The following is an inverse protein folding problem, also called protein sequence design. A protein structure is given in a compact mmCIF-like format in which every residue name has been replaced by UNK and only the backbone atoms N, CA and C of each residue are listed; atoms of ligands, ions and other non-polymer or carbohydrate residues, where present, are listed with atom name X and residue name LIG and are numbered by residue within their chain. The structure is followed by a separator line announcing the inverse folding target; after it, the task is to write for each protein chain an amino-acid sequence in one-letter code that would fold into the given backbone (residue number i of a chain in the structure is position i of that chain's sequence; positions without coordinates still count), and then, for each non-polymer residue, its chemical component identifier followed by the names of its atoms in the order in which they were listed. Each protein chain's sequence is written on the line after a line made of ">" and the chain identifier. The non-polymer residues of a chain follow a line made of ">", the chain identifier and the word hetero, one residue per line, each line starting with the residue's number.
data_IF_708217326062
#
_entry.id   IF_708217326062
#
_cell.length_a   1.000
_cell.length_b   1.000
_cell.length_c   1.000
_cell.angle_alpha   90.00
_cell.angle_beta   90.00
_cell.angle_gamma   90.00
#
_symmetry.space_group_name_H-M   'P 1'
#
loop_
_entity.id
_entity.type
_entity.pdbx_description
1 polymer ?
#
# COMPACT_ATOMS: atom_id res chain seq x y z
N UNK A 1 -7.85 2.58 -35.63
CA UNK A 1 -8.76 2.47 -34.22
C UNK A 1 -7.49 2.45 -32.95
N UNK A 2 -7.58 3.35 -32.13
CA UNK A 2 -6.85 3.84 -31.40
C UNK A 2 -6.47 2.86 -30.49
N UNK A 3 -5.46 2.17 -29.87
CA UNK A 3 -4.84 0.96 -29.16
C UNK A 3 -5.14 1.55 -27.85
N UNK A 4 -6.06 0.95 -26.88
CA UNK A 4 -6.03 1.03 -25.89
C UNK A 4 -5.22 0.81 -24.99
N UNK A 5 -4.86 1.87 -24.17
CA UNK A 5 -3.65 2.12 -23.19
C UNK A 5 -3.87 0.68 -21.95
N UNK A 6 -2.89 0.33 -20.79
CA UNK A 6 -3.00 -0.44 -20.30
C UNK A 6 -4.04 -0.29 -19.48
N UNK A 7 -4.07 1.17 -19.18
CA UNK A 7 -4.72 1.30 -17.94
C UNK A 7 -6.40 1.53 -18.38
N UNK A 8 -6.75 1.59 -20.03
CA UNK A 8 -7.90 1.48 -20.19
C UNK A 8 -8.46 -0.39 -20.58
N UNK A 9 -7.55 -1.52 -20.35
CA UNK A 9 -7.41 -2.83 -20.32
C UNK A 9 -7.80 -2.82 -19.29
N UNK A 10 -7.62 -2.65 -17.91
CA UNK A 10 -7.51 -2.59 -16.54
C UNK A 10 -8.66 -2.88 -15.87
N UNK A 11 -8.94 -1.21 -16.64
CA UNK A 11 -10.50 -0.66 -16.05
C UNK A 11 -11.80 -2.09 -16.83
N UNK A 12 -11.53 -2.53 -18.08
CA UNK A 12 -12.29 -3.34 -18.98
C UNK A 12 -12.37 -5.24 -17.78
N UNK A 13 -11.09 -4.72 -17.62
CA UNK A 13 -10.76 -6.71 -16.74
C UNK A 13 -11.07 -6.53 -15.59
N UNK A 14 -10.85 -5.15 -14.59
CA UNK A 14 -12.13 -5.03 -13.73
C UNK A 14 -13.26 -4.94 -13.38
N UNK A 15 -14.24 -4.85 -14.52
CA UNK A 15 -15.45 -4.54 -14.77
C UNK A 15 -15.90 -6.38 -14.40
N UNK A 16 -15.18 -7.28 -15.26
CA UNK A 16 -15.56 -9.14 -14.87
C UNK A 16 -15.04 -9.32 -13.75
N UNK A 17 -13.74 -8.59 -13.59
CA UNK A 17 -13.32 -9.13 -11.55
C UNK A 17 -14.15 -8.66 -10.92
N UNK A 18 -14.86 -7.21 -11.23
CA UNK A 18 -16.10 -6.73 -10.09
C UNK A 18 -17.46 -8.06 -10.02
N UNK A 19 -18.14 -8.17 -11.03
CA UNK A 19 -18.56 -9.09 -11.15
C UNK A 19 -18.98 -10.26 -10.94
N UNK A 20 -17.48 -10.98 -10.85
CA UNK A 20 -16.88 -12.59 -10.12
C UNK A 20 -17.65 -12.54 -8.82
N UNK A 21 -18.09 -13.78 -8.29
CA UNK A 21 -18.55 -14.49 -7.16
C UNK A 21 -17.74 -14.28 -6.21
N UNK A 22 -17.40 -13.85 -5.29
CA UNK A 22 -16.85 -14.22 -3.87
C UNK A 22 -15.89 -13.61 -3.76
N UNK A 23 -15.41 -12.65 -4.50
CA UNK A 23 -13.89 -11.07 -4.51
C UNK A 23 -14.96 -10.26 -3.66
N UNK A 24 -15.66 -9.58 -4.17
CA UNK A 24 -16.65 -8.64 -3.83
C UNK A 24 -17.96 -9.09 -3.11
N UNK A 25 -18.53 -8.43 -2.12
CA UNK A 25 -20.40 -8.78 -1.64
C UNK A 25 -20.68 -8.06 -3.08
N UNK A 26 -22.07 -8.68 -3.10
CA UNK A 26 -23.17 -7.71 -4.09
C UNK A 26 -23.46 -6.63 -3.80
N UNK A 27 -23.26 -5.78 -2.92
CA UNK A 27 -23.73 -4.27 -2.28
C UNK A 27 -22.47 -3.75 -2.88
N UNK A 28 -21.09 -4.36 -2.88
CA UNK A 28 -20.15 -3.79 -2.88
C UNK A 28 -20.24 -3.72 -5.27
N UNK A 29 -20.76 -4.18 -5.55
CA UNK A 29 -20.67 -4.89 -7.00
C UNK A 29 -21.79 -2.91 -7.72
N UNK A 30 -22.02 -2.61 -6.71
CA UNK A 30 -22.67 -1.51 -7.64
C UNK A 30 -21.66 -0.28 -8.11
N UNK A 31 -22.04 0.43 -8.57
CA UNK A 31 -21.59 1.80 -9.86
C UNK A 31 -20.65 2.70 -8.80
N UNK A 32 -19.32 2.94 -7.78
CA UNK A 32 -19.27 3.95 -7.41
C UNK A 32 -18.83 5.09 -8.05
N UNK A 33 -19.06 6.19 -7.47
CA UNK A 33 -18.18 7.31 -7.72
C UNK A 33 -16.86 7.71 -7.90
N UNK A 34 -15.66 8.29 -8.84
CA UNK A 34 -14.69 8.66 -8.97
C UNK A 34 -14.82 10.42 -9.39
N UNK A 35 -14.26 11.30 -9.11
CA UNK A 35 -14.05 12.65 -9.28
C UNK A 35 -16.07 12.99 -9.62
N UNK A 36 -16.81 12.22 -8.66
CA UNK A 36 -18.09 13.02 -8.64
C UNK A 36 -18.72 12.16 -10.29
N UNK A 37 -18.26 11.25 -10.60
CA UNK A 37 -18.92 10.42 -11.85
C UNK A 37 -18.91 9.25 -11.51
N UNK A 38 -20.57 8.42 -11.84
CA UNK A 38 -20.23 7.03 -11.67
C UNK A 38 -19.44 6.44 -12.81
N UNK A 39 -18.73 5.28 -11.95
CA UNK A 39 -17.73 3.96 -12.67
C UNK A 39 -18.01 3.11 -12.70
N UNK A 40 -18.32 2.41 -13.73
CA UNK A 40 -19.03 0.88 -13.58
C UNK A 40 -17.35 -0.37 -12.63
N UNK A 41 -16.02 0.55 -12.80
CA UNK A 41 -15.08 -0.10 -12.22
C UNK A 41 -14.64 0.67 -10.53
N UNK A 42 -15.75 1.54 -10.59
CA UNK A 42 -15.18 1.54 -8.77
C UNK A 42 -16.41 0.60 -8.07
N UNK A 43 -15.90 0.13 -7.38
CA UNK A 43 -16.70 -0.23 -6.07
C UNK A 43 -17.70 0.77 -5.58
N UNK A 44 -19.16 0.29 -4.86
CA UNK A 44 -19.58 1.20 -4.43
C UNK A 44 -19.07 2.04 -2.91
N UNK A 45 -19.46 3.09 -3.36
CA UNK A 45 -18.69 4.14 -1.91
C UNK A 45 -18.98 3.96 -0.31
N UNK A 46 -19.54 3.19 0.15
CA UNK A 46 -19.77 2.90 1.76
C UNK A 46 -19.26 1.25 1.80
N UNK A 47 -18.25 0.51 0.24
CA UNK A 47 -18.19 -0.48 0.48
C UNK A 47 -16.18 -0.41 -0.20
N UNK A 48 -15.86 0.78 0.25
CA UNK A 48 -14.06 0.75 -0.21
C UNK A 48 -13.58 0.07 0.04
N UNK A 49 -13.39 -0.50 1.40
CA UNK A 49 -12.65 -1.44 2.19
C UNK A 49 -12.68 -3.01 1.20
N UNK A 50 -13.50 -2.80 0.70
CA UNK A 50 -13.44 -4.43 -0.03
C UNK A 50 -12.55 -4.43 -0.91
N UNK A 51 -11.59 -3.24 -1.31
CA UNK A 51 -10.85 -2.82 -2.44
C UNK A 51 -9.57 -3.90 -1.74
N UNK A 52 -9.38 -4.24 -0.83
CA UNK A 52 -8.90 -5.13 -0.13
C UNK A 52 -9.04 -6.36 0.36
N UNK A 53 -8.26 -7.58 0.31
CA UNK A 53 -8.51 -8.83 0.23
C UNK A 53 -8.99 -9.16 1.81
N UNK A 54 -10.20 -9.82 1.86
CA UNK A 54 -10.67 -10.01 3.14
C UNK A 54 -9.59 -10.15 4.49
N UNK A 55 -8.90 -11.16 4.24
CA UNK A 55 -7.76 -12.10 4.71
C UNK A 55 -6.77 -11.00 5.36
N UNK A 56 -6.34 -9.24 4.81
CA UNK A 56 -5.59 -8.69 5.48
C UNK A 56 -6.97 -7.03 5.63
N UNK A 57 -7.78 -7.06 4.82
CA UNK A 57 -8.45 -5.76 5.05
C UNK A 57 -8.72 -5.13 6.31
N UNK A 58 -8.90 -5.63 7.11
CA UNK A 58 -9.02 -4.57 8.75
C UNK A 58 -7.67 -4.78 9.66
N UNK A 59 -6.54 -5.10 9.32
CA UNK A 59 -5.50 -5.10 9.69
C UNK A 59 -4.38 -4.15 8.85
N UNK A 60 -5.23 -4.02 7.65
CA UNK A 60 -3.95 -3.13 6.75
C UNK A 60 -4.75 -1.62 6.89
N UNK A 61 -6.18 -1.57 7.47
CA UNK A 61 -6.97 -0.07 7.55
C UNK A 61 -6.35 -0.26 8.54
N UNK A 62 -6.59 -0.79 10.30
CA UNK A 62 -6.03 -0.02 11.46
C UNK A 62 -4.29 0.31 11.11
N UNK A 63 -3.39 -0.53 10.74
CA UNK A 63 -2.15 -0.04 10.23
C UNK A 63 -1.88 1.17 9.97
N UNK A 64 -2.78 1.48 8.63
CA UNK A 64 -3.12 3.15 7.73
C UNK A 64 -3.34 3.79 9.18
N UNK A 65 -4.45 3.82 9.71
CA UNK A 65 -4.81 4.61 10.98
C UNK A 65 -3.66 4.84 11.70
N UNK A 66 -3.56 4.16 12.45
CA UNK A 66 -2.45 3.79 13.85
C UNK A 66 -1.28 5.07 12.87
N UNK A 67 -0.96 5.03 11.35
CA UNK A 67 0.33 5.45 11.41
C UNK A 67 -0.23 6.96 10.61
N UNK A 68 -1.72 7.50 10.88
CA UNK A 68 -2.00 8.44 10.35
C UNK A 68 -1.75 8.60 8.62
N UNK A 69 -1.37 7.23 8.35
CA UNK A 69 -1.50 7.16 6.62
C UNK A 69 -2.82 7.63 5.29
N UNK A 70 -3.11 8.57 4.82
CA UNK A 70 -4.06 8.69 3.90
C UNK A 70 -3.72 7.78 3.08
N UNK A 71 -5.60 7.19 2.37
CA UNK A 71 -5.47 6.44 1.19
C UNK A 71 -5.29 7.53 0.04
N UNK A 72 -5.24 7.06 -0.88
CA UNK A 72 -4.95 7.86 -2.19
C UNK A 72 -6.22 7.40 -2.56
N UNK A 73 -6.81 9.00 -2.98
CA UNK A 73 -8.28 9.39 -3.03
C UNK A 73 -9.05 7.71 -2.48
N UNK A 74 -8.67 8.09 -0.91
CA UNK A 74 -9.67 7.35 0.04
C UNK A 74 -10.85 8.22 0.48
N UNK A 75 -12.18 7.39 0.36
CA UNK A 75 -13.17 7.56 1.07
C UNK A 75 -13.14 7.74 2.21
N UNK A 76 -14.47 8.59 2.79
CA UNK A 76 -14.70 8.96 4.38
C UNK A 76 -13.20 9.54 5.21
N UNK A 77 -12.73 10.80 4.20
CA UNK A 77 -11.52 11.65 4.93
C UNK A 77 -10.39 11.24 4.86
N UNK A 78 -10.26 10.16 3.84
CA UNK A 78 -8.95 9.10 3.30
C UNK A 78 -8.93 8.01 4.39
N UNK A 79 -10.01 7.40 5.48
CA UNK A 79 -9.61 6.64 6.71
C UNK A 79 -9.88 5.02 5.98
N UNK A 80 -10.48 5.26 5.12
CA UNK A 80 -11.06 3.74 3.93
C UNK A 80 -9.95 4.01 2.58
N UNK A 81 -9.69 2.68 1.97
CA UNK A 81 -9.12 2.77 0.40
C UNK A 81 -9.90 3.53 -0.45
N UNK A 82 -9.58 3.53 -1.57
CA UNK A 82 -9.98 4.23 -2.41
C UNK A 82 -11.31 3.32 -3.10
N UNK A 83 -12.20 3.33 -3.55
CA UNK A 83 -13.21 2.62 -4.46
C UNK A 83 -12.58 2.09 -5.88
N UNK A 84 -11.42 3.15 -5.79
CA UNK A 84 -11.04 2.79 -7.41
C UNK A 84 -10.66 1.28 -7.84
N UNK A 85 -10.85 0.67 -8.43
CA UNK A 85 -10.64 -0.93 -8.19
C UNK A 85 -9.05 -0.78 -9.29
N UNK A 86 -8.29 -0.08 -10.06
CA UNK A 86 -7.17 -0.08 -10.55
C UNK A 86 -6.18 0.99 -9.28
N UNK A 87 -6.55 1.29 -8.27
CA UNK A 87 -5.41 1.90 -7.44
C UNK A 87 -4.03 1.86 -6.89
N UNK A 88 -3.50 2.35 -7.25
CA UNK A 88 -1.66 1.89 -7.24
C UNK A 88 -1.54 1.41 -5.43
N UNK A 89 -1.97 2.21 -4.97
CA UNK A 89 -1.34 2.37 -3.33
C UNK A 89 -2.74 0.91 -2.61
N UNK A 90 -3.61 0.62 -3.11
CA UNK A 90 -4.77 -0.60 -2.51
C UNK A 90 -3.99 -2.01 -3.19
N UNK A 91 -3.88 -1.59 -4.47
CA UNK A 91 -2.51 -2.71 -4.96
C UNK A 91 -1.61 -3.30 -4.39
N UNK A 92 -0.45 -2.47 -4.29
CA UNK A 92 0.84 -1.93 -3.10
C UNK A 92 0.59 -3.45 -1.88
N UNK A 93 -0.69 -2.41 -1.43
CA UNK A 93 -1.13 -3.50 0.00
C UNK A 93 -1.90 -4.73 -0.21
N UNK A 94 -2.69 -4.60 -1.01
CA UNK A 94 -3.04 -6.56 -1.31
C UNK A 94 -2.15 -7.21 -1.36
N UNK A 95 -0.83 -6.63 -2.54
CA UNK A 95 0.69 -7.83 -2.75
C UNK A 95 1.21 -7.85 -1.58
N UNK A 96 1.99 -6.91 -0.74
CA UNK A 96 2.75 -6.61 0.19
C UNK A 96 2.40 -6.84 1.96
N UNK A 97 1.13 -6.65 2.06
CA UNK A 97 0.80 -6.77 3.65
C UNK A 97 0.90 -7.66 4.26
N UNK A 98 0.67 -8.82 3.77
CA UNK A 98 1.36 -10.41 4.44
C UNK A 98 2.75 -10.76 4.99
N UNK A 99 3.88 -9.04 4.11
CA UNK A 99 5.12 -9.42 4.06
C UNK A 99 5.31 -8.61 5.92
N UNK A 100 4.22 -8.15 6.31
CA UNK A 100 4.44 -6.93 7.53
C UNK A 100 4.96 -7.78 8.73
N UNK A 101 4.61 -9.12 9.57
CA UNK A 101 4.90 -10.42 10.06
C UNK A 101 5.81 -11.31 9.18
N UNK A 102 6.13 -11.57 8.40
CA UNK A 102 6.45 -12.66 7.28
C UNK A 102 7.45 -12.36 6.89
N UNK A 103 8.66 -12.81 7.81
CA UNK A 103 10.14 -12.41 7.56
C UNK A 103 11.05 -13.54 6.41
N UNK A 104 10.49 -14.31 6.48
CA UNK A 104 10.84 -15.79 5.59
C UNK A 104 10.15 -15.87 4.66
N UNK A 105 9.10 -14.92 4.11
CA UNK A 105 8.23 -14.70 2.86
C UNK A 105 9.17 -13.77 2.17
N UNK A 106 9.78 -12.62 2.81
CA UNK A 106 10.71 -11.64 2.23
C UNK A 106 12.00 -12.18 2.14
N UNK A 107 12.15 -12.84 2.99
CA UNK A 107 13.63 -13.40 2.37
C UNK A 107 13.51 -14.46 1.35
N UNK A 108 12.57 -15.10 1.29
CA UNK A 108 12.60 -16.14 0.21
C UNK A 108 12.51 -15.53 -1.17
N UNK A 109 11.33 -14.18 -1.41
CA UNK A 109 11.14 -13.44 -2.47
C UNK A 109 12.79 -12.59 -2.68
N UNK A 110 13.41 -11.95 -1.71
CA UNK A 110 14.09 -11.48 -2.54
C UNK A 110 15.92 -12.10 -2.54
N UNK A 111 15.69 -13.08 -1.98
CA UNK A 111 16.81 -14.43 -2.10
C UNK A 111 16.96 -14.70 -3.67
N UNK A 112 15.95 -14.34 -4.52
CA UNK A 112 16.54 -14.54 -6.13
C UNK A 112 16.82 -13.27 -6.48
N UNK A 113 17.27 -12.00 -6.33
CA UNK A 113 18.04 -11.00 -6.18
C UNK A 113 18.91 -10.90 -5.30
N UNK A 114 18.80 -11.11 -4.10
CA UNK A 114 20.11 -11.02 -3.23
C UNK A 114 20.47 -12.35 -2.05
N UNK A 115 21.21 -13.18 -3.20
CA UNK A 115 21.60 -14.25 -2.62
C UNK A 115 21.97 -14.81 -1.07
N UNK A 116 22.44 -14.07 -0.65
CA UNK A 116 22.95 -13.85 0.38
C UNK A 116 22.41 -13.12 1.60
N UNK A 117 20.91 -12.71 1.60
CA UNK A 117 20.78 -12.72 2.62
C UNK A 117 20.46 -13.52 3.50
N UNK A 118 21.16 -12.75 5.11
CA UNK A 118 21.46 -13.80 6.21
C UNK A 118 20.24 -13.36 7.33
N UNK A 119 19.50 -12.15 7.34
CA UNK A 119 18.46 -11.70 8.28
C UNK A 119 17.80 -10.67 7.41
N UNK A 120 16.75 -10.70 7.10
CA UNK A 120 15.36 -10.07 6.87
C UNK A 120 15.10 -8.75 8.30
N UNK A 121 15.24 -7.44 8.96
CA UNK A 121 15.41 -6.84 9.94
C UNK A 121 14.09 -6.25 9.95
N UNK A 122 13.30 -5.92 11.28
CA UNK A 122 12.28 -4.98 11.77
C UNK A 122 12.93 -3.56 11.23
N UNK A 123 11.60 -3.13 11.15
CA UNK A 123 11.51 -1.32 11.13
C UNK A 123 11.26 -0.51 12.40
N UNK A 124 12.28 -1.12 13.15
CA UNK A 124 12.28 -0.32 14.75
C UNK A 124 11.93 0.86 14.57
N UNK A 125 12.16 2.06 13.47
CA UNK A 125 11.98 3.15 13.63
C UNK A 125 10.70 3.46 12.74
N UNK A 126 9.88 2.16 12.75
CA UNK A 126 8.71 2.70 12.79
C UNK A 126 7.54 2.14 14.03
N UNK A 127 6.25 2.33 14.05
CA UNK A 127 5.46 2.65 14.96
C UNK A 127 5.21 1.18 15.12
N UNK A 128 5.28 0.74 16.39
CA UNK A 128 4.80 -1.39 16.67
C UNK A 128 3.61 -1.29 15.90
N UNK A 129 3.35 -2.53 16.19
CA UNK A 129 1.78 -3.62 15.99
C UNK A 129 1.50 -3.69 17.07
N UNK A 130 0.04 -4.40 17.08
CA UNK A 130 -0.32 -4.28 18.13
C UNK A 130 -0.33 -5.25 19.28
N UNK A 131 0.43 -6.03 19.14
CA UNK A 131 1.30 -7.20 19.31
C UNK A 131 2.33 -7.25 19.78
N UNK A 132 2.80 -5.40 19.85
CA UNK A 132 4.48 -4.97 20.34
C UNK A 132 5.42 -4.84 19.83
N UNK A 133 5.57 -6.09 18.49
CA UNK A 133 6.72 -6.31 17.61
C UNK A 133 6.65 -5.21 16.27
N UNK A 134 7.56 -5.26 15.54
CA UNK A 134 7.95 -4.11 14.59
C UNK A 134 7.88 -4.86 13.33
N UNK A 135 7.43 -3.87 12.29
CA UNK A 135 6.79 -4.24 10.92
C UNK A 135 8.36 -4.50 10.62
N UNK A 136 8.21 -5.99 9.17
CA UNK A 136 9.46 -6.16 8.30
C UNK A 136 8.89 -5.49 7.35
N UNK A 137 8.11 -4.81 7.00
CA UNK A 137 8.14 -3.59 5.67
C UNK A 137 6.93 -2.65 5.90
N UNK A 138 7.74 -1.79 6.09
CA UNK A 138 6.52 -0.35 6.12
C UNK A 138 6.07 0.45 4.79
N UNK A 139 4.50 0.94 5.05
CA UNK A 139 4.12 1.68 3.87
C UNK A 139 4.27 3.28 3.59
N UNK A 140 4.36 3.88 3.19
CA UNK A 140 4.35 5.09 2.52
C UNK A 140 5.47 5.89 3.35
N UNK A 141 6.73 5.28 3.62
CA UNK A 141 7.44 5.53 3.88
C UNK A 141 8.58 7.13 3.93
N UNK A 142 8.66 7.62 4.68
CA UNK A 142 9.29 9.23 4.77
C UNK A 142 10.83 8.99 5.52
N UNK A 143 10.87 7.99 5.94
CA UNK A 143 12.23 7.99 7.01
C UNK A 143 11.58 8.04 8.52
N UNK A 144 13.05 8.00 9.50
CA UNK A 144 12.35 8.31 10.81
C UNK A 144 11.65 9.35 11.32
N UNK A 145 10.58 9.07 12.22
CA UNK A 145 9.78 10.05 12.65
C UNK A 145 10.60 11.43 13.45
N UNK A 146 9.93 12.61 12.59
CA UNK A 146 10.47 13.68 13.04
C UNK A 146 11.79 13.92 12.36
N UNK A 147 12.40 13.14 11.45
CA UNK A 147 13.77 13.49 10.37
C UNK A 147 13.04 14.01 9.02
N UNK A 148 13.45 15.20 8.70
CA UNK A 148 13.60 15.54 7.33
C UNK A 148 14.44 15.68 6.17
N UNK A 149 15.12 14.19 5.72
CA UNK A 149 15.83 13.83 5.06
C UNK A 149 15.96 14.81 3.92
N UNK A 150 15.18 14.35 3.52
CA UNK A 150 14.58 15.55 1.68
C UNK A 150 14.25 16.94 1.98
N UNK A 151 14.61 17.62 3.45
CA UNK A 151 14.39 19.26 3.37
C UNK A 151 12.71 19.90 2.92
N UNK A 152 11.96 18.88 2.83
CA UNK A 152 10.49 18.72 2.38
C UNK A 152 9.54 19.92 2.90
N UNK A 153 9.94 19.35 4.63
CA UNK A 153 8.98 19.62 6.03
C UNK A 153 9.49 21.51 6.30
N UNK A 154 10.82 21.47 6.13
CA UNK A 154 11.60 22.75 5.94
C UNK A 154 10.38 23.86 4.96
N UNK A 155 10.62 23.52 3.35
CA UNK A 155 10.25 24.11 2.84
C UNK A 155 8.84 24.30 2.97
N UNK A 156 7.92 23.43 3.45
CA UNK A 156 6.83 23.78 3.62
C UNK A 156 5.88 24.21 5.05
N UNK A 157 7.02 24.37 6.15
CA UNK A 157 6.85 24.99 7.09
C UNK A 157 6.08 23.61 7.98
N UNK A 158 6.35 22.94 7.42
CA UNK A 158 5.36 21.55 8.62
C UNK A 158 5.95 20.16 8.59
N UNK A 159 5.78 19.65 9.49
CA UNK A 159 6.27 18.22 9.82
C UNK A 159 6.23 17.53 8.47
N UNK A 160 7.19 16.30 8.31
CA UNK A 160 6.68 15.40 6.75
C UNK A 160 5.40 14.44 7.77
N UNK A 161 4.40 13.86 6.67
CA UNK A 161 3.76 12.98 6.99
C UNK A 161 3.61 12.02 5.80
N UNK A 162 3.56 10.47 6.37
CA UNK A 162 3.65 9.96 5.32
C UNK A 162 1.74 9.85 4.48
N UNK A 163 2.36 9.58 3.22
CA UNK A 163 1.11 9.53 2.11
C UNK A 163 0.45 10.39 1.42
N UNK A 164 0.99 12.21 2.08
CA UNK A 164 0.16 13.39 1.71
C UNK A 164 1.17 14.18 1.38
N UNK A 165 1.79 14.87 0.30
CA UNK A 165 2.07 15.67 -0.23
C UNK A 165 3.42 16.01 0.30
N UNK A 166 4.46 14.93 0.93
CA UNK A 166 5.79 14.73 1.20
C UNK A 166 6.23 13.82 0.44
N UNK A 167 7.46 13.32 -0.36
CA UNK A 167 8.30 12.22 -0.82
C UNK A 167 8.24 11.56 0.20
N UNK A 168 7.38 9.96 0.08
CA UNK A 168 7.22 8.91 0.32
C UNK A 168 7.81 7.36 -0.68
N UNK A 169 8.38 6.78 -0.33
CA UNK A 169 8.81 5.27 -0.92
C UNK A 169 7.65 4.46 -0.17
N UNK A 170 6.83 4.31 -1.52
CA UNK A 170 5.23 3.06 -1.40
C UNK A 170 4.96 2.30 -0.64
N UNK A 171 6.73 1.36 -0.56
CA UNK A 171 7.36 0.82 0.75
C UNK A 171 8.81 0.87 0.79
N UNK A 172 9.19 0.26 2.31
CA UNK A 172 10.43 -0.24 2.91
C UNK A 172 10.80 -1.57 3.16
N UNK A 173 11.76 -2.31 3.04
CA UNK A 173 12.30 -3.52 2.86
C UNK A 173 13.64 -3.12 3.66
N UNK A 174 14.06 -3.84 5.13
CA UNK A 174 15.78 -4.03 5.35
C UNK A 174 16.06 -5.40 5.43
N UNK A 175 17.49 -5.39 5.11
CA UNK A 175 17.80 -7.32 5.96
C UNK A 175 19.44 -6.84 5.10
N UNK A 176 19.89 -7.80 6.10
CA UNK A 176 21.48 -8.04 6.40
C UNK A 176 22.23 -9.40 6.07
N UNK A 177 22.95 -9.27 4.51
CA UNK A 177 24.17 -10.07 4.22
C UNK A 177 24.69 -10.77 5.46
N UNK A 178 24.77 -12.12 4.49
CA UNK A 178 26.31 -12.97 5.34
C UNK A 178 27.27 -11.78 5.61
N UNK A 179 27.96 -11.43 4.94
CA UNK A 179 29.22 -10.50 5.62
C UNK A 179 28.58 -9.25 6.44
N UNK A 180 27.14 -8.99 6.91
CA UNK A 180 27.12 -7.87 7.85
C UNK A 180 26.44 -6.98 7.12
N UNK A 181 26.94 -6.48 5.45
CA UNK A 181 26.35 -5.54 5.14
C UNK A 181 24.90 -5.31 4.89
N UNK A 182 23.86 -4.29 5.37
CA UNK A 182 22.72 -3.88 5.87
C UNK A 182 21.92 -3.52 4.52
N UNK A 183 21.31 -3.38 4.16
CA UNK A 183 20.41 -3.29 2.80
C UNK A 183 18.89 -2.51 3.02
N UNK A 184 18.98 -1.49 2.25
CA UNK A 184 17.26 -0.78 2.77
C UNK A 184 16.90 -1.07 0.80
N UNK A 185 15.50 -1.85 0.66
CA UNK A 185 15.02 -1.57 -0.45
C UNK A 185 14.00 -0.45 -0.05
N UNK A 186 13.74 0.69 -1.39
CA UNK A 186 12.59 1.19 -1.53
C UNK A 186 12.37 1.25 -2.08
N UNK A 187 10.45 0.65 -2.55
CA UNK A 187 10.12 0.65 -3.26
C UNK A 187 9.07 1.63 -3.86
N UNK A 188 8.77 1.58 -5.45
CA UNK A 188 7.43 2.27 -6.31
C UNK A 188 6.81 1.34 -6.62
N UNK A 189 5.35 1.27 -6.59
CA UNK A 189 4.09 0.44 -6.68
C UNK A 189 3.34 1.35 -7.95
N UNK A 190 3.16 0.84 -8.70
CA UNK A 190 2.62 2.24 -9.96
C UNK A 190 1.46 1.16 -10.43
N UNK A 191 0.47 1.49 -10.31
CA UNK A 191 -0.73 0.73 -11.61
C UNK A 191 -0.19 1.39 -13.04
N UNK A 192 0.50 1.23 -13.85
CA UNK A 192 0.63 1.64 -15.00
C UNK A 192 0.73 0.23 -15.96
#
# INVERSE_FOLDING_TARGET
>A
MKMRSFREKEKERYLGIKDAPGLFSPEAQVSGKYNGKPRDFCLADDYSYENLYSGIRDSAITYFLIRGIPWHHGLKGGHLPSNHLCCSQSCCVNFLFPLVKCRDLIKSIFNRWYPDVDKVLPIEEDKPLADGTFPFIAFEWTGKPGEDYLKEGEQKGRTPTRGANFTSADFIIRFREKDGRTHIVLGEWKYT
#
